data_IF_963267752381
#
_entry.id   IF_963267752381
#
_cell.length_a   1.000
_cell.length_b   1.000
_cell.length_c   1.000
_cell.angle_alpha   90.00
_cell.angle_beta   90.00
_cell.angle_gamma   90.00
#
_symmetry.space_group_name_H-M   'P 1'
#
loop_
_entity.id
_entity.type
_entity.pdbx_description
1 polymer ?
#
# COMPACT_ATOMS: atom_id res chain seq x y z
N UNK A 1 -7.16 -5.45 -4.64
CA UNK A 1 -7.79 -4.47 -4.81
C UNK A 1 -7.02 -4.07 -5.90
N UNK A 2 -7.90 -3.15 -6.85
CA UNK A 2 -7.35 -1.85 -7.87
C UNK A 2 -7.86 -0.92 -7.84
N UNK A 3 -6.45 0.06 -7.79
CA UNK A 3 -7.10 1.58 -7.56
C UNK A 3 -6.75 2.26 -9.03
N UNK A 4 -7.13 2.94 -10.01
CA UNK A 4 -6.83 4.35 -10.51
C UNK A 4 -6.97 5.41 -9.91
N UNK A 5 -5.59 6.00 -10.19
CA UNK A 5 -5.03 7.96 -10.34
C UNK A 5 -4.98 8.26 -11.63
N UNK A 6 -5.19 9.39 -11.67
CA UNK A 6 -5.55 10.39 -12.56
C UNK A 6 -5.14 11.49 -12.51
N UNK A 7 -3.75 12.10 -13.04
CA UNK A 7 -3.73 13.74 -13.22
C UNK A 7 -4.15 14.20 -14.40
N UNK A 8 -4.01 15.59 -14.78
CA UNK A 8 -4.07 16.51 -15.86
C UNK A 8 -2.55 17.37 -16.02
N UNK A 9 -1.46 17.03 -16.76
CA UNK A 9 -0.39 17.57 -16.39
C UNK A 9 -0.50 19.29 -16.61
N UNK A 10 0.23 20.17 -15.70
CA UNK A 10 0.20 21.23 -15.69
C UNK A 10 1.75 21.65 -16.54
N UNK A 11 1.29 23.02 -16.67
CA UNK A 11 3.22 23.34 -17.93
C UNK A 11 4.24 23.70 -16.57
N UNK A 12 4.01 24.02 -15.01
CA UNK A 12 4.53 23.69 -14.18
C UNK A 12 5.41 22.50 -14.07
N UNK A 13 4.47 21.60 -13.53
CA UNK A 13 4.78 20.90 -13.94
C UNK A 13 5.90 19.59 -14.80
N UNK A 14 5.88 20.53 -15.96
CA UNK A 14 6.90 20.09 -16.85
C UNK A 14 7.84 20.65 -16.45
N UNK A 15 7.97 21.85 -16.06
CA UNK A 15 9.51 22.60 -15.77
C UNK A 15 9.87 21.78 -14.86
N UNK A 16 9.07 21.36 -13.45
CA UNK A 16 9.88 20.94 -12.13
C UNK A 16 10.09 19.84 -12.49
N UNK A 17 9.94 18.81 -13.55
CA UNK A 17 9.63 17.49 -13.45
C UNK A 17 10.76 16.85 -14.94
N UNK A 18 11.76 17.96 -15.04
CA UNK A 18 12.82 17.22 -16.07
C UNK A 18 11.94 17.54 -17.32
N UNK A 19 11.41 18.18 -17.85
CA UNK A 19 10.91 18.11 -19.42
C UNK A 19 9.59 17.14 -19.28
N UNK A 20 8.81 16.85 -17.86
CA UNK A 20 7.80 16.28 -18.45
C UNK A 20 7.90 14.87 -18.21
N UNK A 21 9.16 14.23 -17.49
CA UNK A 21 9.60 13.12 -17.13
C UNK A 21 8.17 12.17 -16.50
N UNK A 22 7.86 11.07 -17.13
CA UNK A 22 6.48 10.23 -16.44
C UNK A 22 6.70 10.10 -15.33
N UNK A 23 8.15 9.33 -14.82
CA UNK A 23 9.01 8.85 -13.60
C UNK A 23 9.15 9.99 -12.65
N UNK A 24 9.41 11.11 -13.10
CA UNK A 24 8.84 12.39 -11.97
C UNK A 24 7.48 13.03 -11.92
N UNK A 25 6.73 12.82 -13.12
CA UNK A 25 5.16 13.47 -12.62
C UNK A 25 4.62 12.01 -11.88
N UNK A 26 4.75 10.93 -11.68
CA UNK A 26 4.15 9.86 -11.17
C UNK A 26 4.55 10.12 -9.73
N UNK A 27 5.98 10.42 -9.37
CA UNK A 27 5.92 10.81 -8.03
C UNK A 27 5.87 12.30 -7.30
N UNK A 28 6.05 13.29 -7.88
CA UNK A 28 6.05 14.72 -7.58
C UNK A 28 4.34 15.01 -7.86
N UNK A 29 3.65 14.24 -8.70
CA UNK A 29 2.18 14.91 -8.88
C UNK A 29 1.35 14.23 -8.25
N UNK A 30 1.39 12.79 -8.23
CA UNK A 30 0.48 11.34 -7.63
C UNK A 30 1.15 11.35 -6.81
N UNK A 31 2.09 11.26 -6.04
CA UNK A 31 2.83 11.26 -5.11
C UNK A 31 3.20 9.68 -4.82
N UNK A 32 3.32 8.65 -5.50
CA UNK A 32 3.64 7.22 -5.88
C UNK A 32 5.23 7.03 -5.30
N UNK A 33 5.18 6.23 -4.40
CA UNK A 33 6.88 5.14 -4.19
C UNK A 33 7.13 4.83 -5.52
N UNK A 34 8.49 4.50 -4.92
CA UNK A 34 9.35 3.76 -6.15
C UNK A 34 8.92 2.54 -6.34
N UNK A 35 8.51 1.60 -5.47
CA UNK A 35 7.60 0.43 -5.28
C UNK A 35 6.65 0.43 -6.05
N UNK A 36 5.51 1.40 -6.23
CA UNK A 36 4.09 1.57 -6.63
C UNK A 36 4.25 1.70 -8.22
N UNK A 37 5.69 2.85 -8.29
CA UNK A 37 5.33 2.96 -9.62
C UNK A 37 6.76 2.05 -10.56
N UNK A 38 7.04 0.57 -9.85
CA UNK A 38 7.90 -0.05 -10.28
C UNK A 38 6.86 -0.90 -10.96
N UNK A 39 5.72 -1.54 -9.59
CA UNK A 39 4.64 -2.55 -10.06
C UNK A 39 3.87 -1.92 -11.58
N UNK A 40 3.38 -0.62 -11.47
CA UNK A 40 2.23 -0.08 -12.38
C UNK A 40 3.24 -0.53 -14.18
N UNK A 41 4.39 0.10 -14.29
CA UNK A 41 4.78 -0.14 -15.49
C UNK A 41 5.27 -1.57 -15.44
N UNK A 42 4.60 -2.54 -15.22
CA UNK A 42 4.60 -4.59 -15.22
C UNK A 42 2.67 -4.40 -15.41
N UNK A 43 1.97 -3.90 -15.26
CA UNK A 43 0.85 -3.72 -15.93
C UNK A 43 0.46 -3.43 -17.23
N UNK A 44 -0.55 -3.94 -17.77
CA UNK A 44 -1.00 -3.81 -19.32
C UNK A 44 -1.58 -2.55 -18.94
N UNK A 45 -1.84 -2.01 -18.45
CA UNK A 45 -2.17 -0.42 -18.67
C UNK A 45 -2.17 0.39 -17.25
N UNK A 46 -1.03 0.10 -16.55
CA UNK A 46 -0.67 0.40 -15.55
C UNK A 46 -0.50 2.10 -15.46
N UNK A 47 0.35 2.19 -16.45
CA UNK A 47 0.66 3.67 -16.96
C UNK A 47 -0.04 4.15 -17.80
N UNK A 48 -0.83 5.23 -18.20
CA UNK A 48 -1.52 6.00 -19.21
C UNK A 48 -1.47 7.22 -19.49
N UNK A 49 -0.87 7.37 -20.83
CA UNK A 49 -1.08 9.10 -21.00
C UNK A 49 -1.91 8.93 -22.22
N UNK A 50 -3.37 9.80 -21.98
CA UNK A 50 -4.35 10.13 -23.07
C UNK A 50 -4.66 8.69 -23.41
N UNK A 51 -4.90 7.94 -22.67
CA UNK A 51 -5.38 6.40 -22.70
C UNK A 51 -4.45 5.59 -23.40
N UNK A 52 -2.76 6.14 -23.72
CA UNK A 52 -2.15 5.27 -24.58
C UNK A 52 -1.15 4.57 -23.46
N UNK A 53 -0.66 3.48 -23.78
CA UNK A 53 0.09 2.88 -22.89
C UNK A 53 1.60 3.99 -23.28
N UNK A 54 2.33 4.35 -21.77
CA UNK A 54 3.48 5.11 -21.80
C UNK A 54 4.76 3.84 -20.46
N UNK A 55 5.95 4.23 -21.38
CA UNK A 55 7.12 4.02 -20.45
C UNK A 55 7.43 5.25 -19.43
N UNK A 56 7.78 5.02 -18.33
CA UNK A 56 8.43 5.66 -17.10
C UNK A 56 9.49 6.98 -18.15
N UNK A 57 10.75 6.47 -19.09
CA UNK A 57 11.16 6.97 -19.34
C UNK A 57 10.29 8.17 -20.67
N UNK A 58 9.46 8.15 -20.76
CA UNK A 58 8.88 9.11 -21.82
C UNK A 58 8.37 10.38 -20.67
N UNK A 59 8.46 11.21 -22.22
CA UNK A 59 7.91 12.76 -21.62
C UNK A 59 6.70 12.91 -22.09
N UNK A 60 6.02 13.95 -21.20
CA UNK A 60 4.60 14.25 -21.22
C UNK A 60 4.58 15.48 -21.47
N UNK A 61 3.44 16.23 -22.31
CA UNK A 61 3.07 17.71 -22.13
C UNK A 61 2.31 18.15 -21.52
N UNK A 62 2.14 19.57 -21.15
CA UNK A 62 0.96 20.16 -20.52
C UNK A 62 0.01 19.36 -21.19
N UNK A 63 -1.38 19.95 -20.67
CA UNK A 63 -2.90 19.41 -20.86
C UNK A 63 -2.68 17.48 -21.20
N UNK A 64 -1.96 17.00 -20.98
CA UNK A 64 -2.29 15.69 -20.82
C UNK A 64 -2.66 15.19 -20.03
N UNK A 65 -3.32 14.20 -19.88
CA UNK A 65 -3.59 12.88 -18.73
C UNK A 65 -3.14 11.81 -18.49
N UNK A 66 -2.34 12.01 -17.32
CA UNK A 66 -1.31 10.94 -17.17
C UNK A 66 -2.49 10.45 -16.17
N UNK A 67 -2.46 8.72 -16.47
CA UNK A 67 -3.35 7.74 -15.67
C UNK A 67 -2.47 6.68 -15.31
N UNK A 68 -2.70 5.88 -13.64
CA UNK A 68 -1.61 5.06 -13.11
C UNK A 68 -2.71 3.80 -12.78
N UNK A 69 -2.47 3.05 -12.77
CA UNK A 69 -3.08 1.80 -12.25
C UNK A 69 -2.70 1.24 -11.15
N UNK A 70 -2.91 1.40 -10.47
CA UNK A 70 -2.06 0.49 -8.81
C UNK A 70 -3.08 -1.02 -8.62
N UNK A 71 -2.62 -1.98 -8.57
CA UNK A 71 -2.82 -3.40 -7.97
C UNK A 71 -1.94 -3.49 -6.60
N UNK A 72 -2.88 -3.78 -6.06
CA UNK A 72 -2.31 -4.28 -4.41
C UNK A 72 -2.45 -5.55 -4.83
N UNK A 73 -1.13 -6.39 -5.60
CA UNK A 73 -0.66 -7.72 -5.74
C UNK A 73 -0.59 -8.34 -3.90
N UNK A 74 -1.83 -9.15 -4.05
CA UNK A 74 -2.00 -9.95 -2.67
C UNK A 74 -0.87 -10.67 -3.11
N UNK A 75 0.68 -10.92 -3.23
CA UNK A 75 1.33 -11.50 -3.07
C UNK A 75 1.03 -13.04 -1.70
N UNK A 76 1.16 -13.76 -2.29
CA UNK A 76 0.70 -15.35 -0.89
C UNK A 76 2.22 -14.87 0.10
N UNK A 77 2.80 -13.96 0.02
CA UNK A 77 4.11 -14.09 1.05
C UNK A 77 3.75 -12.81 2.17
N UNK A 78 2.83 -12.14 1.48
CA UNK A 78 2.07 -10.89 2.45
C UNK A 78 1.11 -11.28 3.43
N UNK A 79 0.59 -12.21 3.42
CA UNK A 79 -0.06 -13.18 4.19
C UNK A 79 -0.03 -13.64 5.51
N UNK A 80 -0.18 -13.27 6.57
CA UNK A 80 0.17 -13.96 7.71
C UNK A 80 -0.88 -15.04 8.37
N UNK A 81 -0.42 -15.91 8.46
CA UNK A 81 -1.20 -17.31 8.79
C UNK A 81 -2.46 -17.04 9.78
N UNK A 82 -3.40 -17.28 9.91
CA UNK A 82 -4.39 -16.43 11.02
C UNK A 82 -4.52 -17.66 12.27
N UNK A 83 -4.44 -16.87 13.40
CA UNK A 83 -4.43 -17.40 14.99
C UNK A 83 -4.75 -17.15 16.05
N UNK A 84 -5.27 -18.12 16.75
CA UNK A 84 -6.51 -17.37 17.73
C UNK A 84 -5.44 -16.52 19.00
N UNK A 85 -5.90 -15.37 19.76
CA UNK A 85 -4.98 -14.87 20.23
C UNK A 85 -5.79 -13.44 21.07
N UNK A 86 -5.22 -12.95 22.25
CA UNK A 86 -5.73 -12.10 22.75
C UNK A 86 -5.68 -10.64 22.02
N UNK A 87 -6.82 -10.25 21.56
CA UNK A 87 -6.86 -8.45 20.64
C UNK A 87 -7.64 -8.02 21.03
N UNK A 88 -7.55 -6.83 21.62
CA UNK A 88 -8.21 -5.33 21.87
C UNK A 88 -8.27 -4.73 21.32
N UNK A 89 -9.45 -4.27 20.28
CA UNK A 89 -9.52 -3.63 19.38
C UNK A 89 -10.18 -2.35 19.75
N UNK A 90 -9.76 -1.28 19.66
CA UNK A 90 -10.30 0.26 20.36
C UNK A 90 -10.94 0.66 19.39
N UNK A 91 -10.43 0.75 18.26
CA UNK A 91 -11.47 1.52 17.11
C UNK A 91 -11.28 0.53 15.57
N UNK A 92 -12.06 0.45 15.08
CA UNK A 92 -12.40 -0.27 13.62
C UNK A 92 -13.50 0.14 12.67
N UNK A 93 -12.92 0.86 11.30
CA UNK A 93 -14.00 1.29 10.25
C UNK A 93 -13.46 0.19 9.03
N UNK A 94 -13.78 0.66 7.87
CA UNK A 94 -13.30 -0.08 6.85
C UNK A 94 -12.06 0.54 6.10
N UNK A 95 -11.60 1.47 6.81
CA UNK A 95 -9.88 2.23 6.10
C UNK A 95 -9.03 1.31 7.05
N UNK A 96 -9.21 1.31 9.06
CA UNK A 96 -8.37 1.40 9.70
C UNK A 96 -8.77 0.95 11.14
N UNK A 97 -8.12 -0.03 11.59
CA UNK A 97 -8.14 -0.57 12.79
C UNK A 97 -7.20 -0.41 14.00
N UNK A 98 -7.52 0.24 14.93
CA UNK A 98 -6.63 0.55 16.40
C UNK A 98 -6.61 -0.37 17.33
N UNK A 99 -4.86 -1.58 17.85
CA UNK A 99 -5.37 -2.08 18.58
C UNK A 99 -4.83 -1.72 19.92
N UNK A 100 -4.83 -2.32 20.96
CA UNK A 100 -4.04 -1.91 22.05
C UNK A 100 -3.29 -3.42 22.54
N UNK A 101 -1.87 -3.04 21.52
CA UNK A 101 -1.20 -4.26 22.08
C UNK A 101 -0.84 -4.51 23.50
N UNK A 102 -0.62 -5.82 24.13
CA UNK A 102 -0.18 -5.86 25.35
C UNK A 102 1.41 -6.21 25.08
N UNK A 103 1.79 -6.19 26.06
CA UNK A 103 3.56 -6.26 26.38
C UNK A 103 4.27 -7.66 26.49
N UNK A 104 4.82 -8.24 25.72
CA UNK A 104 4.92 -9.63 25.37
C UNK A 104 4.98 -9.76 24.40
N UNK A 105 3.91 -9.27 23.58
CA UNK A 105 3.51 -9.60 22.15
C UNK A 105 4.25 -8.66 21.33
N UNK A 106 4.85 -9.26 20.04
CA UNK A 106 4.73 -9.36 18.90
C UNK A 106 4.15 -8.61 17.53
N UNK A 107 4.26 -7.30 16.83
CA UNK A 107 3.45 -6.57 16.32
C UNK A 107 3.17 -7.12 15.08
N UNK A 108 4.49 -7.94 14.30
CA UNK A 108 4.31 -8.43 13.14
C UNK A 108 5.26 -10.35 13.04
N UNK A 109 4.94 -10.93 12.53
CA UNK A 109 5.72 -12.43 12.80
C UNK A 109 7.21 -11.89 12.28
N UNK A 110 8.12 -12.42 13.27
CA UNK A 110 9.46 -12.40 13.34
C UNK A 110 10.02 -13.62 13.84
N UNK A 111 11.71 -14.07 13.35
CA UNK A 111 12.56 -15.01 14.26
C UNK A 111 12.44 -15.42 15.62
N UNK A 112 11.58 -16.33 15.39
CA UNK A 112 10.95 -17.08 16.68
C UNK A 112 9.58 -16.91 16.99
N UNK A 113 8.98 -16.11 16.70
CA UNK A 113 7.36 -15.35 17.09
C UNK A 113 7.00 -15.55 15.84
N UNK A 114 6.33 -16.56 14.89
CA UNK A 114 5.49 -17.02 13.97
C UNK A 114 4.20 -17.17 13.59
N UNK A 115 3.41 -17.27 14.54
CA UNK A 115 1.87 -17.30 14.80
C UNK A 115 1.29 -16.61 16.12
N UNK A 116 2.21 -15.87 16.36
CA UNK A 116 1.81 -15.74 18.03
C UNK A 116 1.73 -13.69 17.96
N UNK A 117 1.64 -13.31 16.87
CA UNK A 117 2.13 -11.71 16.83
C UNK A 117 0.12 -10.53 16.49
N UNK A 118 0.40 -9.16 16.97
CA UNK A 118 -1.13 -8.87 16.38
C UNK A 118 -1.65 -8.93 14.87
N UNK A 119 -0.25 -9.20 14.14
CA UNK A 119 -1.01 -9.60 12.98
C UNK A 119 -1.49 -10.91 12.45
N UNK A 120 -0.22 -11.87 13.18
CA UNK A 120 -1.57 -13.15 13.19
C UNK A 120 -3.04 -13.33 14.28
N UNK A 121 -3.42 -12.75 14.78
CA UNK A 121 -4.86 -12.52 16.10
C UNK A 121 -5.70 -11.60 15.00
N UNK A 122 -5.20 -10.40 14.04
CA UNK A 122 -6.09 -9.82 13.48
C UNK A 122 -6.62 -10.45 12.26
N UNK A 123 -5.71 -11.45 11.25
CA UNK A 123 -5.70 -12.49 10.31
C UNK A 123 -7.37 -13.29 10.82
N UNK A 124 -7.46 -13.76 11.65
CA UNK A 124 -7.59 -14.59 12.75
C UNK A 124 -9.23 -13.69 12.63
N UNK A 125 -9.04 -12.79 13.33
CA UNK A 125 -10.28 -11.80 13.69
C UNK A 125 -11.31 -11.76 12.21
N UNK A 126 -10.37 -11.52 10.92
CA UNK A 126 -11.22 -10.80 9.66
C UNK A 126 -11.66 -12.15 9.12
N UNK A 127 -10.56 -13.59 9.38
CA UNK A 127 -11.30 -14.97 8.84
C UNK A 127 -12.90 -15.16 9.32
N UNK A 128 -12.78 -15.22 10.53
CA UNK A 128 -14.08 -14.96 11.44
C UNK A 128 -15.00 -14.31 11.15
N UNK A 129 -14.75 -13.15 10.30
CA UNK A 129 -15.87 -12.27 10.11
C UNK A 129 -16.23 -12.72 8.26
N UNK A 130 -15.80 -13.34 8.02
CA UNK A 130 -15.70 -13.74 6.13
C UNK A 130 -15.06 -12.51 5.87
N UNK A 131 -14.37 -11.88 6.14
CA UNK A 131 -13.59 -11.13 5.59
C UNK A 131 -12.03 -11.29 4.95
N UNK A 132 -11.55 -11.17 3.62
CA UNK A 132 -10.35 -11.28 2.88
C UNK A 132 -9.57 -9.93 3.28
N UNK A 133 -9.08 -9.52 4.15
CA UNK A 133 -8.22 -8.67 4.65
C UNK A 133 -6.81 -8.65 4.55
N UNK A 134 -5.96 -7.70 3.81
CA UNK A 134 -4.79 -7.96 4.70
C UNK A 134 -4.57 -6.35 5.36
N UNK A 135 -3.78 -6.53 6.85
CA UNK A 135 -3.82 -5.92 7.94
C UNK A 135 -2.29 -5.24 7.17
N UNK A 136 -1.67 -3.79 7.40
CA UNK A 136 -0.24 -3.09 6.73
C UNK A 136 -0.68 -2.57 8.17
N UNK A 137 0.69 -2.70 8.54
CA UNK A 137 1.44 -2.21 9.90
C UNK A 137 1.67 -0.67 9.99
N UNK A 138 1.05 0.22 10.15
CA UNK A 138 2.18 1.29 10.05
C UNK A 138 2.72 1.75 10.56
N UNK A 139 3.11 1.49 12.06
CA UNK A 139 3.95 1.45 12.98
C UNK A 139 4.25 0.23 13.70
N UNK A 140 5.22 0.23 14.64
CA UNK A 140 5.68 -0.91 15.26
C UNK A 140 6.16 -0.44 16.72
N UNK A 141 5.19 -1.22 17.84
CA UNK A 141 5.70 -1.40 18.89
C UNK A 141 6.47 -2.72 19.54
N UNK A 142 7.42 -2.31 20.22
CA UNK A 142 8.13 -3.12 20.95
C UNK A 142 8.07 -4.13 21.55
N UNK A 143 8.31 -5.75 21.67
CA UNK A 143 7.28 -7.03 22.13
C UNK A 143 7.17 -6.52 23.46
N UNK A 144 7.85 -5.50 24.14
CA UNK A 144 7.59 -6.02 25.25
C UNK A 144 6.64 -4.41 26.00
N UNK A 145 6.23 -3.45 25.14
CA UNK A 145 5.90 -2.37 25.14
C UNK A 145 4.30 -2.51 25.05
N UNK A 146 3.85 -1.89 26.24
CA UNK A 146 2.26 -1.83 25.45
C UNK A 146 1.11 -0.57 25.31
N UNK A 147 0.30 -0.51 24.33
CA UNK A 147 -0.42 0.51 23.88
C UNK A 147 -0.48 0.61 22.06
N UNK A 148 -1.18 1.37 21.68
CA UNK A 148 -1.79 1.28 20.42
C UNK A 148 -0.99 2.54 19.88
#
# INVERSE_FOLDING_TARGET
>A
MRRTLSYQIKEEDVERTVGGLVNFLLKDCLHLTGREVSRAKFLPDGIMADGVQVTVKQRLRAGQVLTVCLEDTIGKESRVAPREGPIEIVYEDEDIVFVNKPAGVVVHPSHGHFYDSISNFLAYHYEQLGQDVICRVIGRLDKDTSGA
#
